data_IF_382686417265
#
_entry.id   IF_382686417265
#
_cell.length_a   1.000
_cell.length_b   1.000
_cell.length_c   1.000
_cell.angle_alpha   90.00
_cell.angle_beta   90.00
_cell.angle_gamma   90.00
#
_symmetry.space_group_name_H-M   'P 1'
#
loop_
_entity.id
_entity.type
_entity.pdbx_description
1 polymer ?
#
# COMPACT_ATOMS: atom_id res chain seq x y z
N UNK A 1 49.77 57.36 0.51
CA UNK A 1 49.08 57.04 1.20
C UNK A 1 47.61 56.98 0.05
N UNK A 2 46.89 55.53 -0.25
CA UNK A 2 45.48 55.65 -1.05
C UNK A 2 45.62 54.18 -1.15
N UNK A 3 44.65 53.07 -0.59
CA UNK A 3 44.50 51.95 -1.09
C UNK A 3 43.17 51.98 -0.26
N UNK A 4 41.83 52.25 -1.16
CA UNK A 4 40.55 51.63 -0.55
C UNK A 4 39.92 51.44 -2.13
N UNK A 5 40.15 50.23 -2.96
CA UNK A 5 39.41 49.52 -3.77
C UNK A 5 39.44 48.21 -3.63
N UNK A 6 39.46 47.68 -3.17
CA UNK A 6 40.08 46.17 -3.02
C UNK A 6 38.59 45.37 -1.99
N UNK A 7 37.75 45.82 -1.19
CA UNK A 7 36.93 45.62 -0.32
C UNK A 7 35.51 45.61 -0.62
N UNK A 8 35.33 46.04 -2.03
CA UNK A 8 33.79 46.01 -2.08
C UNK A 8 33.10 44.88 -2.94
N UNK A 9 34.37 44.16 -3.44
CA UNK A 9 33.47 43.27 -4.68
C UNK A 9 33.24 41.82 -3.74
N UNK A 10 33.95 41.81 -2.52
CA UNK A 10 33.58 40.23 -1.47
C UNK A 10 32.41 40.47 -1.27
N UNK A 11 31.44 41.40 -1.00
CA UNK A 11 30.45 40.99 -0.18
C UNK A 11 28.84 40.86 -1.30
N UNK A 12 29.44 41.01 -2.59
CA UNK A 12 28.03 40.71 -3.67
C UNK A 12 27.93 39.44 -4.01
N UNK A 13 28.56 38.51 -3.30
CA UNK A 13 28.23 36.74 -4.09
C UNK A 13 27.99 36.43 -2.79
N UNK A 14 28.11 36.07 -1.72
CA UNK A 14 26.92 36.05 -0.86
C UNK A 14 25.68 35.83 -0.51
N UNK A 15 24.74 36.47 -1.39
CA UNK A 15 23.65 36.80 -1.26
C UNK A 15 22.84 35.97 -2.69
N UNK A 16 23.09 35.30 -3.52
CA UNK A 16 22.94 33.82 -4.36
C UNK A 16 22.96 32.43 -3.38
N UNK A 17 23.40 32.63 -2.33
CA UNK A 17 22.84 30.73 -1.74
C UNK A 17 21.65 30.70 -1.04
N UNK A 18 20.78 31.72 -1.21
CA UNK A 18 19.46 31.26 -0.71
C UNK A 18 19.05 30.46 -2.01
N UNK A 19 19.33 29.15 -1.51
CA UNK A 19 19.52 27.57 -2.21
C UNK A 19 17.87 27.89 -1.74
N UNK A 20 17.07 26.91 -2.94
CA UNK A 20 15.81 26.54 -2.64
C UNK A 20 15.50 26.15 -1.93
N UNK A 21 14.11 26.82 -0.80
CA UNK A 21 13.36 26.05 -0.10
C UNK A 21 13.09 24.84 -0.20
N UNK A 22 13.71 24.09 1.14
CA UNK A 22 13.16 22.96 1.27
C UNK A 22 12.06 23.00 1.98
N UNK A 23 11.32 22.74 0.77
CA UNK A 23 10.10 23.13 1.12
C UNK A 23 9.61 21.24 2.09
N UNK A 24 9.57 21.94 3.49
CA UNK A 24 9.17 20.45 4.52
C UNK A 24 8.02 20.04 4.01
N UNK A 25 8.41 18.57 3.76
CA UNK A 25 6.90 18.24 3.09
C UNK A 25 5.77 18.50 4.23
N UNK A 26 4.58 18.76 3.74
CA UNK A 26 3.13 18.64 4.40
C UNK A 26 2.97 17.96 5.10
N UNK A 27 2.89 18.05 6.44
CA UNK A 27 2.73 17.21 7.95
C UNK A 27 2.33 15.77 7.35
N UNK A 28 3.58 14.55 6.78
CA UNK A 28 3.16 13.69 6.44
C UNK A 28 2.92 12.62 7.49
N UNK A 29 1.75 11.90 7.37
CA UNK A 29 1.21 11.01 8.35
C UNK A 29 1.43 9.64 7.99
N UNK A 30 1.71 8.96 8.85
CA UNK A 30 2.13 7.18 8.50
C UNK A 30 0.63 6.85 8.23
N UNK A 31 0.06 6.28 7.13
CA UNK A 31 -1.03 5.83 6.77
C UNK A 31 -1.06 4.46 7.49
N UNK A 32 -2.39 3.26 6.60
CA UNK A 32 -2.29 1.84 7.07
C UNK A 32 -1.00 0.82 6.52
N UNK A 33 -0.72 0.18 7.26
CA UNK A 33 0.14 -0.78 6.53
C UNK A 33 -0.41 -2.46 6.68
N UNK A 34 -0.81 -2.85 5.39
CA UNK A 34 -1.68 -3.70 5.22
C UNK A 34 -1.36 -4.45 3.72
N UNK A 35 -2.68 -5.15 3.21
CA UNK A 35 -2.89 -5.45 1.76
C UNK A 35 -3.50 -4.53 0.62
N UNK A 36 -3.10 -4.58 -0.19
CA UNK A 36 -4.12 -3.80 -1.69
C UNK A 36 -5.23 -4.97 -2.08
N UNK A 37 -6.64 -4.67 -1.59
CA UNK A 37 -7.42 -5.69 -1.70
C UNK A 37 -8.69 -4.77 -2.88
N UNK A 38 -7.81 -4.02 -3.84
CA UNK A 38 -8.46 -3.03 -4.79
C UNK A 38 -8.05 -2.14 -5.52
N UNK A 39 -7.58 -2.28 -6.64
CA UNK A 39 -6.88 -1.33 -7.12
C UNK A 39 -7.83 -0.22 -8.29
N UNK A 40 -7.65 1.08 -8.82
CA UNK A 40 -8.50 1.68 -9.50
C UNK A 40 -7.04 2.98 -10.43
N UNK A 41 -7.07 2.23 -11.44
CA UNK A 41 -5.38 2.29 -12.27
C UNK A 41 -6.15 4.06 -12.78
N UNK A 42 -7.30 3.93 -13.67
CA UNK A 42 -7.63 4.85 -14.42
C UNK A 42 -7.90 6.59 -12.85
N UNK A 43 -8.43 6.19 -12.00
CA UNK A 43 -8.49 7.31 -10.98
C UNK A 43 -6.92 7.25 -9.93
N UNK A 44 -6.31 6.65 -10.56
CA UNK A 44 -5.15 6.21 -9.90
C UNK A 44 -4.64 6.00 -8.14
N UNK A 45 -6.23 5.32 -8.16
CA UNK A 45 -6.33 4.66 -6.74
C UNK A 45 -6.17 3.40 -6.11
N UNK A 46 -5.87 3.37 -5.17
CA UNK A 46 -5.45 1.60 -3.97
C UNK A 46 -6.67 2.00 -3.27
N UNK A 47 -7.31 1.09 -2.60
CA UNK A 47 -7.93 0.52 -1.53
C UNK A 47 -6.53 -0.19 -1.00
N UNK A 48 -6.27 -0.26 0.13
CA UNK A 48 -5.72 -0.72 1.55
C UNK A 48 -5.86 -1.00 2.66
N UNK A 49 -6.29 -2.28 2.84
CA UNK A 49 -6.88 -2.83 4.33
C UNK A 49 -5.82 -3.06 5.15
N UNK A 50 -6.19 -3.17 6.44
CA UNK A 50 -5.06 -3.94 7.69
C UNK A 50 -4.96 -5.11 7.68
N UNK A 51 -4.14 -5.67 8.43
CA UNK A 51 -4.64 -7.20 8.30
C UNK A 51 -4.26 -7.58 10.17
N UNK A 52 -4.31 -8.79 10.54
CA UNK A 52 -4.47 -9.15 11.75
C UNK A 52 -2.67 -8.92 12.65
N UNK A 53 -1.99 -8.95 11.40
CA UNK A 53 -0.91 -8.16 12.29
C UNK A 53 -0.41 -6.20 12.87
N UNK A 54 -1.14 -5.87 11.97
CA UNK A 54 -1.30 -4.63 11.88
C UNK A 54 -2.89 -3.78 12.77
N UNK A 55 -3.56 -4.42 11.75
CA UNK A 55 -5.29 -4.32 13.11
C UNK A 55 -5.09 -4.30 15.05
N UNK A 56 -6.25 -3.43 15.46
CA UNK A 56 -5.58 -3.15 16.85
C UNK A 56 -6.93 -4.38 17.26
N UNK A 57 -6.80 -5.62 18.12
CA UNK A 57 -8.08 -6.03 18.44
C UNK A 57 -9.41 -6.36 17.77
N UNK A 58 -8.97 -6.59 16.27
CA UNK A 58 -9.84 -7.08 14.83
C UNK A 58 -10.46 -6.38 14.37
N UNK A 59 -10.63 -4.81 15.40
CA UNK A 59 -11.34 -4.04 13.87
C UNK A 59 -10.12 -3.26 12.99
N UNK A 60 -10.19 -3.99 11.93
CA UNK A 60 -9.52 -3.11 10.94
C UNK A 60 -9.82 -2.02 10.00
N UNK A 61 -9.19 -1.36 10.01
CA UNK A 61 -9.22 0.15 8.74
C UNK A 61 -8.92 -0.51 7.61
N UNK A 62 -9.54 0.36 6.67
CA UNK A 62 -9.51 0.48 5.18
C UNK A 62 -9.64 2.07 4.79
N UNK A 63 -8.39 2.03 3.79
CA UNK A 63 -8.15 3.62 3.42
C UNK A 63 -8.01 3.36 1.61
N UNK A 64 -8.97 4.05 1.03
CA UNK A 64 -8.49 4.39 -0.42
C UNK A 64 -7.14 5.34 -0.24
N UNK A 65 -6.41 5.31 -0.78
CA UNK A 65 -5.06 6.21 -1.35
C UNK A 65 -5.19 6.39 -2.91
N UNK A 66 -4.95 7.79 -2.97
CA UNK A 66 -5.32 8.49 -4.47
C UNK A 66 -3.79 9.22 -4.01
N UNK A 67 -2.93 8.24 -5.47
CA UNK A 67 -1.77 8.68 -5.76
C UNK A 67 -1.81 9.80 -6.74
N UNK A 68 -1.31 10.96 -6.29
CA UNK A 68 -1.10 12.44 -6.94
C UNK A 68 0.41 12.40 -7.51
N UNK A 69 0.77 13.77 -8.46
CA UNK A 69 1.72 13.70 -8.78
C UNK A 69 3.30 13.69 -8.43
N UNK A 70 2.77 13.87 -6.83
CA UNK A 70 4.10 14.45 -5.62
C UNK A 70 4.33 12.94 -5.52
N UNK A 71 3.45 11.64 -4.94
CA UNK A 71 3.55 10.81 -4.21
C UNK A 71 4.89 9.79 -4.81
N UNK A 72 5.46 9.61 -4.01
CA UNK A 72 6.77 8.78 -3.99
C UNK A 72 6.48 7.24 -4.43
N UNK A 73 6.67 6.64 -5.06
CA UNK A 73 5.96 4.54 -4.51
C UNK A 73 7.69 3.96 -5.04
N UNK A 74 7.57 3.26 -4.02
CA UNK A 74 9.02 2.25 -4.02
C UNK A 74 9.01 1.43 -3.56
N UNK A 75 9.81 -0.07 -4.21
CA UNK A 75 9.96 -1.27 -3.19
C UNK A 75 10.94 -0.87 -2.16
N UNK A 76 11.22 -1.85 -1.11
CA UNK A 76 11.86 -2.64 -0.03
C UNK A 76 13.41 -2.03 0.03
N UNK A 77 13.85 -1.75 -1.55
CA UNK A 77 14.93 -1.45 -1.93
C UNK A 77 15.17 -0.17 -2.02
N UNK A 78 14.27 0.58 -2.04
CA UNK A 78 13.95 1.94 -1.94
C UNK A 78 14.29 2.69 -3.72
N UNK A 79 13.88 1.12 -4.27
CA UNK A 79 14.00 1.85 -5.87
C UNK A 79 12.25 2.22 -6.47
N UNK A 80 12.44 3.26 -7.26
CA UNK A 80 10.76 3.64 -7.46
C UNK A 80 10.21 2.71 -8.25
N UNK A 81 9.33 2.20 -7.95
CA UNK A 81 8.03 1.40 -8.98
C UNK A 81 6.88 2.16 -9.73
N UNK A 82 6.27 1.88 -10.65
CA UNK A 82 5.19 2.30 -11.09
C UNK A 82 3.98 1.81 -10.11
N UNK A 83 2.82 2.99 -10.85
CA UNK A 83 1.60 2.46 -10.03
C UNK A 83 1.03 1.16 -10.47
N UNK A 84 1.23 0.74 -11.64
CA UNK A 84 0.41 -0.12 -12.35
C UNK A 84 1.74 -1.61 -11.81
N UNK A 85 2.32 -1.59 -11.13
CA UNK A 85 3.24 -2.93 -10.55
C UNK A 85 2.33 -3.23 -9.06
N UNK A 86 2.01 -1.97 -8.52
CA UNK A 86 1.50 -2.83 -7.29
C UNK A 86 -0.01 -2.92 -7.64
N UNK A 87 -0.01 -4.30 -7.60
CA UNK A 87 -1.02 -5.39 -8.13
C UNK A 87 -2.11 -5.55 -6.51
N UNK A 88 -3.02 -6.03 -6.36
CA UNK A 88 -4.04 -6.43 -5.39
C UNK A 88 -3.10 -7.79 -4.93
N UNK A 89 -3.08 -8.11 -3.79
CA UNK A 89 -2.49 -9.11 -2.69
C UNK A 89 -1.16 -8.82 -2.22
N UNK A 90 -0.74 -7.59 -2.88
CA UNK A 90 0.51 -6.46 -2.52
C UNK A 90 0.70 -6.64 -0.99
N UNK A 91 1.34 -6.80 -0.18
CA UNK A 91 1.67 -5.76 1.16
C UNK A 91 2.24 -4.58 0.86
N UNK A 92 1.77 -3.64 1.83
CA UNK A 92 2.11 -1.93 1.23
C UNK A 92 2.27 -1.38 2.68
N UNK A 93 2.97 -0.49 2.93
CA UNK A 93 3.03 0.71 3.83
C UNK A 93 2.55 1.97 3.41
N UNK A 94 2.21 2.45 4.12
CA UNK A 94 1.26 4.23 3.27
C UNK A 94 1.63 4.95 4.11
N UNK A 95 2.18 5.99 3.39
CA UNK A 95 2.09 7.56 4.11
C UNK A 95 0.68 8.33 3.39
N UNK A 96 0.15 9.30 3.69
CA UNK A 96 -0.64 10.31 3.62
C UNK A 96 0.07 11.86 3.34
N UNK A 97 -0.38 12.46 2.52
CA UNK A 97 0.13 13.73 2.54
C UNK A 97 -1.46 14.88 3.75
N UNK A 98 -2.50 14.28 3.71
CA UNK A 98 -3.51 15.07 4.32
C UNK A 98 -4.31 14.48 5.15
N UNK A 99 -5.31 14.80 6.22
CA UNK A 99 -6.06 13.87 6.58
C UNK A 99 -6.58 13.38 6.15
N UNK A 100 -7.35 11.93 6.93
CA UNK A 100 -8.53 11.47 6.16
C UNK A 100 -9.78 11.62 6.11
N UNK A 101 -10.85 11.65 4.67
CA UNK A 101 -11.92 11.86 5.05
C UNK A 101 -12.73 11.11 6.27
N UNK A 102 -13.90 11.81 6.87
CA UNK A 102 -14.63 11.29 8.02
C UNK A 102 -15.81 9.78 6.67
N UNK A 103 -15.32 8.90 6.50
CA UNK A 103 -16.01 8.02 5.41
C UNK A 103 -15.28 6.28 5.75
N UNK A 104 -15.88 5.42 5.56
CA UNK A 104 -15.44 4.15 5.65
C UNK A 104 -15.91 3.35 4.32
N UNK A 105 -14.59 3.02 3.54
CA UNK A 105 -13.37 3.43 3.89
C UNK A 105 -12.93 4.48 3.73
N UNK A 106 -11.99 4.99 4.47
CA UNK A 106 -11.36 6.14 4.92
C UNK A 106 -11.12 6.35 3.11
N UNK A 107 -10.58 8.09 2.88
CA UNK A 107 -10.07 8.42 1.51
C UNK A 107 -9.21 9.58 2.23
N UNK A 108 -7.58 9.44 1.77
CA UNK A 108 -6.88 10.31 1.52
C UNK A 108 -5.63 10.58 0.31
N UNK A 109 -5.49 11.41 0.24
CA UNK A 109 -4.20 12.10 -0.69
C UNK A 109 -2.91 10.88 -0.21
N UNK A 110 -2.60 10.18 -1.00
CA UNK A 110 -0.74 9.45 -0.77
C UNK A 110 0.08 10.24 -0.84
N UNK A 111 1.02 10.19 0.24
CA UNK A 111 2.69 10.75 -0.14
C UNK A 111 3.57 10.00 -0.55
N UNK A 112 3.70 8.79 0.13
CA UNK A 112 4.40 7.39 -0.08
C UNK A 112 3.46 6.22 -0.06
N UNK A 113 3.94 5.07 -0.75
CA UNK A 113 4.19 4.10 -0.45
C UNK A 113 5.23 3.17 -1.06
N UNK A 114 5.73 2.11 -0.13
CA UNK A 114 6.64 1.40 0.07
C UNK A 114 6.05 -0.57 -0.03
N UNK A 115 6.43 -0.93 -1.28
CA UNK A 115 5.81 -2.17 -1.47
C UNK A 115 6.72 -3.05 -0.83
N UNK A 116 6.00 -4.06 0.32
CA UNK A 116 7.13 -5.37 0.62
C UNK A 116 7.58 -6.20 -0.33
N UNK A 117 8.35 -7.06 0.05
CA UNK A 117 8.86 -8.15 -0.66
C UNK A 117 7.91 -9.38 -0.82
N UNK A 118 7.65 -10.03 -1.74
CA UNK A 118 6.41 -10.48 -1.72
C UNK A 118 7.07 -12.29 -1.20
N UNK A 119 6.15 -13.14 -0.98
CA UNK A 119 6.83 -14.06 -0.52
C UNK A 119 6.13 -15.62 -1.21
N UNK A 120 7.56 -16.24 -1.74
CA UNK A 120 6.81 -17.32 -2.72
C UNK A 120 6.61 -18.85 -1.97
N UNK A 121 5.82 -19.13 -2.07
CA UNK A 121 5.77 -20.84 -1.75
C UNK A 121 6.80 -21.65 -1.49
N UNK A 122 7.19 -22.10 -0.50
CA UNK A 122 8.25 -22.96 -0.03
C UNK A 122 8.66 -23.85 -0.97
N UNK A 123 7.62 -24.86 -1.63
CA UNK A 123 7.68 -25.62 -2.64
C UNK A 123 6.81 -25.35 -4.13
N UNK A 124 6.39 -24.52 -4.34
CA UNK A 124 5.85 -24.06 -5.69
C UNK A 124 6.55 -22.94 -5.85
N UNK A 125 6.11 -22.30 -7.50
CA UNK A 125 5.99 -21.35 -7.75
C UNK A 125 5.56 -19.69 -7.36
N UNK A 126 4.53 -20.27 -7.05
CA UNK A 126 3.34 -19.40 -6.78
C UNK A 126 3.68 -18.06 -5.65
N UNK A 127 3.70 -17.35 -5.57
CA UNK A 127 3.39 -16.17 -5.15
C UNK A 127 2.80 -15.60 -3.74
N UNK A 128 2.53 -14.85 -3.03
CA UNK A 128 1.59 -15.03 -2.03
C UNK A 128 0.69 -14.28 -2.38
N UNK A 129 1.40 -12.54 -2.91
CA UNK A 129 0.37 -11.70 -3.70
C UNK A 129 -0.49 -12.75 -4.62
N UNK A 130 -0.46 -13.41 -5.45
CA UNK A 130 -0.95 -14.20 -6.32
C UNK A 130 -1.87 -15.04 -5.34
N UNK A 131 -1.56 -15.49 -4.48
CA UNK A 131 -2.56 -16.41 -3.80
C UNK A 131 -3.71 -15.41 -2.82
N UNK A 132 -3.41 -14.34 -2.80
CA UNK A 132 -4.31 -13.26 -2.30
C UNK A 132 -5.37 -12.97 -3.13
N UNK A 133 -4.90 -12.61 -4.65
CA UNK A 133 -5.82 -12.21 -5.31
C UNK A 133 -6.51 -13.23 -6.19
N UNK A 134 -6.05 -14.41 -6.01
CA UNK A 134 -6.85 -15.69 -6.43
C UNK A 134 -8.42 -15.23 -5.06
N UNK A 135 -7.87 -15.65 -4.18
CA UNK A 135 -9.06 -15.77 -3.09
C UNK A 135 -9.65 -14.66 -2.87
N UNK A 136 -9.50 -13.63 -3.09
CA UNK A 136 -10.39 -12.66 -3.09
C UNK A 136 -11.43 -12.44 -4.15
N UNK A 137 -11.11 -12.98 -5.60
CA UNK A 137 -11.77 -12.86 -6.44
C UNK A 137 -13.26 -14.08 -6.07
N UNK A 138 -12.26 -15.52 -5.60
CA UNK A 138 -13.24 -16.17 -5.66
C UNK A 138 -14.54 -15.73 -4.23
N UNK A 139 -13.97 -14.78 -2.94
CA UNK A 139 -14.85 -14.40 -2.32
C UNK A 139 -15.82 -13.47 -2.67
N UNK A 140 -15.43 -12.71 -3.57
CA UNK A 140 -15.98 -11.40 -4.76
C UNK A 140 -17.36 -12.26 -5.25
N UNK A 141 -16.74 -13.46 -5.77
CA UNK A 141 -18.21 -14.50 -6.95
C UNK A 141 -19.05 -15.42 -5.72
N UNK A 142 -18.78 -15.00 -4.86
CA UNK A 142 -19.64 -15.82 -3.62
C UNK A 142 -20.79 -14.91 -3.22
N UNK A 143 -21.32 -13.55 -3.85
CA UNK A 143 -21.91 -12.42 -3.22
C UNK A 143 -22.02 -11.03 -4.48
N UNK A 144 -23.34 -10.66 -5.20
CA UNK A 144 -23.00 -9.61 -5.80
C UNK A 144 -23.36 -8.25 -4.75
N UNK A 145 -23.25 -8.95 -3.74
CA UNK A 145 -22.89 -7.61 -2.79
C UNK A 145 -21.81 -7.00 -2.92
N UNK A 146 -21.61 -5.30 -2.95
CA UNK A 146 -20.49 -4.79 -2.01
C UNK A 146 -20.37 -4.54 -0.69
N UNK A 147 -18.63 -5.73 -0.73
CA UNK A 147 -18.30 -5.44 0.44
C UNK A 147 -17.05 -5.07 0.57
N UNK A 148 -16.67 -5.21 1.78
CA UNK A 148 -15.14 -4.33 1.86
C UNK A 148 -14.19 -5.69 2.52
N UNK A 149 -13.08 -6.30 1.90
CA UNK A 149 -12.60 -7.95 1.95
C UNK A 149 -11.42 -7.20 2.11
N UNK A 150 -11.11 -7.72 3.81
CA UNK A 150 -9.55 -7.57 4.63
C UNK A 150 -9.66 -8.94 4.30
N UNK A 151 -8.25 -9.25 4.10
CA UNK A 151 -6.94 -10.23 4.28
C UNK A 151 -6.31 -10.06 5.46
N UNK A 152 -6.82 -10.97 6.31
CA UNK A 152 -6.54 -11.48 7.69
C UNK A 152 -5.05 -11.73 8.05
N UNK A 153 -4.80 -12.76 6.84
CA UNK A 153 -3.69 -13.19 6.73
C UNK A 153 -3.45 -14.16 5.32
N UNK A 154 -2.65 -14.69 5.72
CA UNK A 154 -2.42 -15.80 4.54
C UNK A 154 -1.12 -16.72 4.86
N UNK A 155 -1.14 -18.16 4.74
CA UNK A 155 0.06 -19.10 5.38
C UNK A 155 -0.09 -20.15 4.31
N UNK A 156 1.25 -20.56 4.00
CA UNK A 156 1.77 -21.61 3.20
C UNK A 156 1.57 -23.35 4.11
N UNK A 157 1.39 -23.96 3.30
CA UNK A 157 1.42 -25.22 3.50
C UNK A 157 2.48 -26.74 2.85
N UNK A 158 1.86 -27.71 2.79
CA UNK A 158 2.51 -28.85 1.82
C UNK A 158 2.25 -28.37 0.45
N UNK A 159 0.92 -27.83 0.00
CA UNK A 159 0.96 -27.75 -1.53
C UNK A 159 -0.11 -26.37 -1.75
N UNK A 160 -0.70 -25.88 -0.30
CA UNK A 160 -1.64 -24.59 -0.60
C UNK A 160 -1.08 -23.27 0.49
N UNK A 161 -1.78 -22.38 -0.39
CA UNK A 161 -1.96 -21.52 0.82
C UNK A 161 -3.13 -21.18 1.03
N UNK A 162 -3.23 -21.17 2.65
CA UNK A 162 -4.61 -20.67 3.25
C UNK A 162 -4.46 -19.32 3.48
N UNK A 163 -5.33 -18.59 2.93
CA UNK A 163 -6.01 -17.50 3.03
C UNK A 163 -7.58 -17.17 3.60
N UNK A 164 -7.05 -16.15 4.59
CA UNK A 164 -8.29 -15.57 5.56
C UNK A 164 -8.34 -14.55 5.11
N UNK A 165 -10.38 -14.16 4.78
CA UNK A 165 -10.77 -13.02 4.62
C UNK A 165 -11.80 -12.68 5.23
N UNK A 166 -11.84 -11.36 5.68
CA UNK A 166 -13.22 -11.27 6.23
C UNK A 166 -13.94 -10.54 5.61
N UNK A 167 -15.15 -10.15 5.67
CA UNK A 167 -15.86 -9.28 4.76
C UNK A 167 -16.98 -8.77 5.91
N UNK A 168 -16.57 -7.19 5.87
CA UNK A 168 -16.55 -6.25 6.64
C UNK A 168 -18.10 -5.87 6.86
N UNK A 169 -18.62 -5.81 5.98
CA UNK A 169 -20.40 -5.50 5.76
C UNK A 169 -21.19 -6.57 5.95
N UNK A 170 -20.74 -7.85 5.45
CA UNK A 170 -21.68 -9.03 5.89
C UNK A 170 -21.27 -9.98 7.61
N UNK A 171 -19.99 -9.43 7.91
CA UNK A 171 -19.30 -9.87 9.41
C UNK A 171 -18.87 -11.48 9.05
N UNK A 172 -18.70 -11.69 7.91
CA UNK A 172 -18.27 -12.93 7.73
C UNK A 172 -16.91 -13.45 7.33
N UNK A 173 -16.66 -14.75 8.00
CA UNK A 173 -15.17 -15.22 7.84
C UNK A 173 -14.60 -15.91 6.74
N UNK A 174 -14.31 -16.06 5.61
CA UNK A 174 -13.54 -17.32 4.93
C UNK A 174 -12.43 -17.41 4.80
N UNK A 175 -12.26 -19.20 5.30
CA UNK A 175 -10.99 -19.54 4.31
C UNK A 175 -11.00 -20.24 3.84
N UNK A 176 -9.89 -19.86 3.04
CA UNK A 176 -9.86 -20.13 1.09
C UNK A 176 -8.71 -20.79 1.25
N UNK A 177 -8.72 -22.08 0.43
CA UNK A 177 -7.72 -23.04 0.11
C UNK A 177 -7.34 -22.29 -1.23
N UNK A 178 -6.13 -22.32 -1.41
CA UNK A 178 -5.71 -22.10 -3.11
C UNK A 178 -4.50 -22.76 -3.39
N UNK A 179 -4.18 -23.55 -4.00
CA UNK A 179 -3.32 -24.93 -4.94
C UNK A 179 -2.22 -24.07 -4.71
N UNK A 180 -0.80 -24.15 -4.86
CA UNK A 180 0.37 -23.28 -5.06
C UNK A 180 0.76 -23.81 -6.43
N UNK A 181 0.53 -25.28 -7.24
CA UNK A 181 0.90 -25.25 -8.35
C UNK A 181 -0.10 -25.09 -9.42
N UNK A 182 -1.32 -25.36 -8.95
CA UNK A 182 -2.41 -25.63 -9.84
C UNK A 182 -3.26 -24.11 -10.25
N UNK A 183 -3.30 -23.35 -8.87
CA UNK A 183 -4.24 -22.42 -8.47
C UNK A 183 -6.00 -22.82 -8.58
N UNK A 184 -5.92 -23.70 -8.58
CA UNK A 184 -7.02 -24.30 -8.01
C UNK A 184 -7.82 -23.65 -6.70
N UNK A 185 -9.06 -23.05 -6.46
CA UNK A 185 -9.42 -22.45 -5.11
C UNK A 185 -10.86 -23.28 -4.57
N UNK A 186 -10.72 -22.91 -3.36
CA UNK A 186 -12.22 -23.62 -2.88
C UNK A 186 -11.85 -23.24 -1.00
N UNK A 187 -13.33 -22.46 -0.86
CA UNK A 187 -13.64 -22.47 0.16
C UNK A 187 -13.46 -24.05 1.60
N UNK A 188 -12.70 -23.82 2.59
CA UNK A 188 -12.43 -24.60 3.27
C UNK A 188 -13.38 -24.25 4.60
N UNK A 189 -13.69 -23.05 5.15
CA UNK A 189 -14.68 -22.60 6.45
C UNK A 189 -15.05 -21.55 6.07
#
# INVERSE_FOLDING_TARGET
MNRPLLYITLFAFLLLTAGCSDEKPKNERKGLTGYVIETNYEKKALLVAESDKTARDGDYDAEWYFVNDDAILLDRKNNKVLLTDIEVGAEVETWAASPSLESYPAKTDLSKLVVADDVQHPHYPMLQKKAIQMALNFVKSLSDKADIFIVQDAVSTESEWIVRVFTFNAGQKHEISVHAETGEVKQIK
#
